data_IF_654527151113
#
_entry.id   IF_654527151113
#
_cell.length_a   1.000
_cell.length_b   1.000
_cell.length_c   1.000
_cell.angle_alpha   90.00
_cell.angle_beta   90.00
_cell.angle_gamma   90.00
#
_symmetry.space_group_name_H-M   'P 1'
#
loop_
_entity.id
_entity.type
_entity.pdbx_description
1 polymer ?
#
# COMPACT_ATOMS: atom_id res chain seq x y z
N UNK A 1 -24.70 -8.93 -17.92
CA UNK A 1 -25.56 -8.10 -17.02
C UNK A 1 -24.86 -6.92 -16.49
N UNK A 2 -25.09 -5.64 -16.29
CA UNK A 2 -23.93 -4.90 -15.69
C UNK A 2 -24.28 -4.66 -14.44
N UNK A 3 -23.39 -4.34 -13.35
CA UNK A 3 -22.58 -4.77 -12.07
C UNK A 3 -23.59 -3.31 -11.50
N UNK A 4 -24.36 -3.93 -10.47
CA UNK A 4 -24.88 -2.95 -9.69
C UNK A 4 -23.86 -1.58 -9.03
N UNK A 5 -22.35 -1.85 -9.05
CA UNK A 5 -21.53 -0.95 -9.04
C UNK A 5 -21.52 -0.31 -10.37
N UNK A 6 -21.58 -0.77 -11.37
CA UNK A 6 -21.63 0.61 -12.91
C UNK A 6 -22.32 1.12 -12.76
N UNK A 7 -23.81 0.74 -12.41
CA UNK A 7 -25.10 1.61 -12.16
C UNK A 7 -25.03 2.25 -11.16
N UNK A 8 -24.75 2.48 -10.32
CA UNK A 8 -24.56 3.22 -8.97
C UNK A 8 -23.31 4.52 -9.62
N UNK A 9 -22.51 4.10 -10.41
CA UNK A 9 -21.38 4.81 -11.20
C UNK A 9 -22.51 6.12 -11.82
N UNK A 10 -22.89 5.49 -12.80
CA UNK A 10 -23.38 6.26 -14.12
C UNK A 10 -24.45 7.10 -13.25
N UNK A 11 -25.14 6.96 -12.28
CA UNK A 11 -25.89 7.61 -11.31
C UNK A 11 -25.57 9.11 -10.72
N UNK A 12 -24.01 8.59 -10.20
CA UNK A 12 -23.29 9.77 -9.55
C UNK A 12 -23.04 10.73 -10.66
N UNK A 13 -22.61 10.27 -11.68
CA UNK A 13 -21.57 11.16 -12.39
C UNK A 13 -22.54 11.78 -12.63
N UNK A 14 -24.23 12.25 -12.72
CA UNK A 14 -25.24 12.89 -13.19
C UNK A 14 -25.25 14.38 -12.45
N UNK A 15 -24.87 14.49 -11.50
CA UNK A 15 -25.53 16.07 -10.69
C UNK A 15 -24.61 16.64 -9.54
N UNK A 16 -23.15 16.39 -9.83
CA UNK A 16 -22.10 17.31 -9.38
C UNK A 16 -20.77 17.58 -9.88
N UNK A 17 -19.94 18.61 -9.88
CA UNK A 17 -18.79 19.19 -10.24
C UNK A 17 -18.03 19.14 -8.62
N UNK A 18 -17.81 18.01 -8.02
CA UNK A 18 -17.15 17.80 -7.29
C UNK A 18 -16.05 17.19 -7.92
N UNK A 19 -14.39 17.12 -8.07
CA UNK A 19 -13.41 16.57 -8.37
C UNK A 19 -13.69 15.35 -8.27
N UNK A 20 -14.14 14.26 -9.56
CA UNK A 20 -14.60 13.37 -10.01
C UNK A 20 -13.34 12.68 -9.91
N UNK A 21 -12.96 11.66 -8.26
CA UNK A 21 -11.81 10.51 -8.38
C UNK A 21 -12.63 9.56 -9.49
N UNK A 22 -11.91 9.71 -10.77
CA UNK A 22 -11.63 9.29 -12.28
C UNK A 22 -11.85 7.98 -11.67
N UNK A 23 -12.23 6.46 -12.77
CA UNK A 23 -12.00 5.19 -12.22
C UNK A 23 -10.27 4.95 -12.81
N UNK A 24 -9.85 6.11 -13.64
CA UNK A 24 -8.64 5.88 -14.26
C UNK A 24 -8.04 5.95 -12.46
N UNK A 25 -8.20 7.16 -11.71
CA UNK A 25 -7.69 7.00 -10.79
C UNK A 25 -7.32 6.69 -9.38
N UNK A 26 -8.61 6.09 -9.68
CA UNK A 26 -9.26 4.85 -8.70
C UNK A 26 -8.27 3.30 -8.49
N UNK A 27 -8.28 2.95 -10.10
CA UNK A 27 -6.97 2.32 -10.64
C UNK A 27 -5.72 2.46 -10.32
N UNK A 28 -5.18 3.44 -10.69
CA UNK A 28 -3.89 3.28 -10.14
C UNK A 28 -3.78 3.41 -8.69
N UNK A 29 -4.65 4.10 -7.75
CA UNK A 29 -4.69 3.84 -6.78
C UNK A 29 -4.17 2.38 -5.97
N UNK A 30 -5.67 1.49 -6.36
CA UNK A 30 -5.71 0.13 -6.51
C UNK A 30 -4.48 -0.66 -6.27
N UNK A 31 -3.92 -0.40 -7.50
CA UNK A 31 -2.44 -1.08 -8.10
C UNK A 31 -1.28 -0.61 -7.19
N UNK A 32 -1.25 0.70 -6.87
CA UNK A 32 -0.68 1.23 -6.13
C UNK A 32 -0.70 0.24 -4.37
N UNK A 33 -1.72 0.26 -3.89
CA UNK A 33 -2.15 -0.36 -2.49
C UNK A 33 -1.91 -1.76 -2.94
N UNK A 34 -2.07 -2.56 -4.08
CA UNK A 34 -1.68 -3.78 -3.97
C UNK A 34 0.00 -4.28 -4.02
N UNK A 35 0.50 -3.53 -4.65
CA UNK A 35 1.92 -3.11 -4.99
C UNK A 35 2.68 -2.97 -3.71
N UNK A 36 2.17 -2.04 -2.61
CA UNK A 36 2.97 -1.34 -1.82
C UNK A 36 2.81 -2.64 -0.47
N UNK A 37 1.55 -3.23 -0.59
CA UNK A 37 0.91 -4.44 0.14
C UNK A 37 1.72 -5.32 0.30
N UNK A 38 2.11 -5.89 -1.10
CA UNK A 38 2.36 -6.99 -1.99
C UNK A 38 4.56 -6.91 -0.73
N UNK A 39 5.25 -5.89 -0.64
CA UNK A 39 6.26 -5.26 -0.25
C UNK A 39 6.46 -5.49 1.11
N UNK A 40 5.48 -4.93 1.74
CA UNK A 40 5.60 -5.37 3.16
C UNK A 40 5.30 -6.39 3.66
N UNK A 41 4.16 -6.83 2.74
CA UNK A 41 4.44 -8.70 3.54
C UNK A 41 5.49 -9.62 3.14
N UNK A 42 5.89 -9.37 1.49
CA UNK A 42 7.77 -9.73 1.24
C UNK A 42 8.86 -9.56 2.64
N UNK A 43 8.64 -8.01 2.44
CA UNK A 43 9.55 -8.09 4.24
C UNK A 43 9.51 -8.66 5.25
N UNK A 44 8.20 -8.39 5.52
CA UNK A 44 7.99 -8.83 6.85
C UNK A 44 8.14 -10.39 6.83
N UNK A 45 7.56 -11.20 5.75
CA UNK A 45 7.97 -12.66 5.86
C UNK A 45 9.82 -12.91 6.28
N UNK A 46 10.34 -12.29 5.60
CA UNK A 46 11.55 -12.16 4.89
C UNK A 46 12.83 -11.80 6.16
N UNK A 47 12.39 -11.04 6.87
CA UNK A 47 12.91 -10.64 8.27
C UNK A 47 12.68 -11.20 9.25
N UNK A 48 10.84 -11.19 9.62
CA UNK A 48 10.06 -12.49 10.59
C UNK A 48 11.09 -13.48 10.27
N UNK A 49 11.51 -14.83 9.57
CA UNK A 49 12.06 -15.43 9.40
C UNK A 49 13.15 -15.77 10.25
N UNK A 50 14.01 -14.26 9.56
CA UNK A 50 15.92 -14.38 10.61
C UNK A 50 15.58 -13.83 12.19
N UNK A 51 14.34 -13.25 12.07
CA UNK A 51 14.10 -12.87 13.65
C UNK A 51 13.82 -14.32 14.30
N UNK A 52 12.82 -14.95 13.53
CA UNK A 52 12.80 -16.37 14.36
C UNK A 52 13.55 -17.29 14.52
N UNK A 53 14.50 -17.09 13.42
CA UNK A 53 15.69 -17.81 13.82
C UNK A 53 16.80 -17.47 14.83
N UNK A 54 16.88 -16.51 14.69
CA UNK A 54 18.13 -15.59 15.92
C UNK A 54 17.59 -15.95 16.68
N UNK A 55 15.85 -16.08 17.54
CA UNK A 55 15.85 -16.24 18.88
C UNK A 55 15.83 -17.52 19.08
N UNK A 56 15.59 -18.70 18.45
CA UNK A 56 15.46 -20.04 18.55
C UNK A 56 16.72 -20.50 18.90
N UNK A 57 18.08 -19.27 18.16
CA UNK A 57 19.37 -19.97 18.23
C UNK A 57 19.79 -19.07 19.90
N UNK A 58 18.64 -18.29 20.87
CA UNK A 58 19.25 -17.73 21.33
C UNK A 58 19.98 -16.24 21.18
N UNK A 59 20.29 -16.04 20.32
CA UNK A 59 20.51 -14.42 19.67
C UNK A 59 20.04 -13.71 19.45
N UNK A 60 19.62 -13.19 20.63
CA UNK A 60 18.93 -12.12 21.37
C UNK A 60 19.26 -10.34 20.48
N UNK A 61 20.52 -10.38 20.61
CA UNK A 61 21.30 -8.58 20.31
C UNK A 61 20.79 -8.75 18.71
N UNK A 62 20.85 -10.00 18.13
CA UNK A 62 20.71 -10.16 16.28
C UNK A 62 19.19 -10.00 16.18
N UNK A 63 18.46 -10.91 17.04
CA UNK A 63 17.19 -10.30 16.67
C UNK A 63 16.41 -9.36 17.15
N UNK A 64 17.34 -8.67 17.90
CA UNK A 64 16.88 -7.47 18.22
C UNK A 64 17.17 -6.05 16.90
N UNK A 65 18.25 -6.37 16.44
CA UNK A 65 18.92 -5.64 15.54
C UNK A 65 18.36 -5.63 14.25
N UNK A 66 17.41 -6.99 13.80
CA UNK A 66 17.05 -7.47 12.22
C UNK A 66 15.54 -6.83 13.17
N UNK A 67 14.98 -7.10 14.04
CA UNK A 67 13.43 -6.13 14.40
C UNK A 67 13.55 -4.61 13.94
N UNK A 68 14.58 -3.64 14.38
CA UNK A 68 15.20 -2.31 14.07
C UNK A 68 15.06 -2.50 13.13
N UNK A 69 16.24 -3.26 11.41
CA UNK A 69 15.95 -3.10 10.45
C UNK A 69 14.55 -3.10 10.32
N UNK A 70 13.37 -4.74 9.91
CA UNK A 70 12.24 -4.28 9.96
C UNK A 70 11.69 -3.27 10.03
N UNK A 71 11.43 -2.62 11.15
CA UNK A 71 10.88 -1.55 11.62
C UNK A 71 11.21 0.03 11.08
N UNK A 72 12.47 -0.35 10.31
CA UNK A 72 13.25 1.32 9.29
C UNK A 72 12.91 0.87 7.91
N UNK A 73 12.78 -0.16 7.59
CA UNK A 73 12.22 -0.82 6.56
C UNK A 73 10.65 0.00 5.95
N UNK A 74 9.87 -1.13 7.26
CA UNK A 74 8.21 -0.58 7.08
C UNK A 74 8.25 0.71 7.05
N UNK A 75 8.78 1.76 7.65
CA UNK A 75 8.78 3.27 7.38
C UNK A 75 8.76 3.75 6.27
N UNK A 76 9.99 3.45 5.54
CA UNK A 76 10.76 3.63 4.30
C UNK A 76 9.36 3.14 3.40
N UNK A 77 9.19 2.06 3.50
CA UNK A 77 7.82 1.37 2.79
C UNK A 77 6.89 2.80 2.55
N UNK A 78 6.22 2.77 4.03
CA UNK A 78 4.83 3.46 4.14
C UNK A 78 5.05 4.93 3.42
N UNK A 79 6.26 5.71 3.88
CA UNK A 79 6.25 6.64 2.87
C UNK A 79 6.54 6.75 1.71
N UNK A 80 6.99 5.85 0.88
CA UNK A 80 7.08 5.69 -1.06
C UNK A 80 5.37 5.55 -0.84
N UNK A 81 5.05 4.59 -0.01
CA UNK A 81 3.52 4.25 -0.93
C UNK A 81 2.62 5.64 -0.64
N UNK A 82 2.46 6.32 0.66
CA UNK A 82 1.75 7.29 0.73
C UNK A 82 2.19 8.41 -0.57
N UNK A 83 3.69 8.80 -0.44
CA UNK A 83 4.20 10.05 -1.48
C UNK A 83 3.47 9.18 -2.98
N UNK A 84 3.71 8.27 -3.91
CA UNK A 84 2.91 7.79 -4.77
C UNK A 84 1.31 7.91 -4.70
N UNK A 85 0.73 7.55 -3.77
CA UNK A 85 -0.55 7.94 -3.39
C UNK A 85 -1.05 9.41 -4.02
N UNK A 86 -0.22 9.93 -2.94
CA UNK A 86 -0.24 11.82 -3.10
C UNK A 86 0.03 11.83 -4.88
N UNK A 87 0.85 12.11 -5.45
CA UNK A 87 0.85 11.81 -6.60
C UNK A 87 -0.28 11.66 -7.76
N UNK A 88 -0.37 10.88 -7.59
CA UNK A 88 -1.87 10.07 -8.18
C UNK A 88 -3.31 11.06 -7.55
N UNK A 89 -3.15 11.65 -7.06
CA UNK A 89 -4.35 12.18 -5.98
C UNK A 89 -4.26 13.71 -6.14
N UNK A 90 -3.44 13.91 -6.65
CA UNK A 90 -2.32 15.59 -7.00
C UNK A 90 -2.79 15.72 -8.37
N UNK A 91 -2.28 14.58 -9.34
CA UNK A 91 -1.98 14.81 -10.73
C UNK A 91 -3.63 15.63 -11.30
N UNK A 92 -3.36 16.24 -12.15
CA UNK A 92 -4.73 17.09 -12.96
C UNK A 92 -5.58 15.98 -13.36
N UNK A 93 -6.85 15.75 -13.06
CA UNK A 93 -7.41 15.43 -14.45
C UNK A 93 -7.66 15.68 -15.78
N UNK A 94 -6.99 14.75 -16.80
CA UNK A 94 -7.26 14.95 -17.86
C UNK A 94 -8.56 14.82 -18.37
#
# INVERSE_FOLDING_TARGET
>A
MKSAYELAMERLSAHEPARKVSDSMKKALAEIDATYQAKIAERETFLGGKIAAARRSGAEEEAAILQEELGRDLRGIREEWESKKERVRSAPSQ
#
